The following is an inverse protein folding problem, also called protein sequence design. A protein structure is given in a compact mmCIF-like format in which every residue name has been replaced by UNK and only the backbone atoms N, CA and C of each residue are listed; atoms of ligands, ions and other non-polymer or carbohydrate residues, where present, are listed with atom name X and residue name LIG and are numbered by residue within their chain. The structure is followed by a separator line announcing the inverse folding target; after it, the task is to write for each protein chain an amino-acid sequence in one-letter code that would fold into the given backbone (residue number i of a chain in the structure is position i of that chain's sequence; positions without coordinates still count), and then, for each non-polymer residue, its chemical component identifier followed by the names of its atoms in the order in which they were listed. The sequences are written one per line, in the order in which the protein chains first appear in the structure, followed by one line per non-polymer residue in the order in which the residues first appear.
data_IF_614473084113
#
_entry.id   IF_614473084113
#
_cell.length_a   1.000
_cell.length_b   1.000
_cell.length_c   1.000
_cell.angle_alpha   90.00
_cell.angle_beta   90.00
_cell.angle_gamma   90.00
#
_symmetry.space_group_name_H-M   'P 1'
#
loop_
_entity.id
_entity.type
_entity.pdbx_description
1 polymer ?
#
# COMPACT_ATOMS: atom_id res chain seq x y z
N UNK A 1 -9.05 6.61 1.14
CA UNK A 1 -8.40 6.69 2.22
C UNK A 1 -7.04 8.12 1.56
N UNK A 2 -6.74 8.65 2.25
CA UNK A 2 -5.91 9.72 1.89
C UNK A 2 -4.32 9.18 2.04
N UNK A 3 -3.44 9.69 1.14
CA UNK A 3 -2.44 9.37 0.84
C UNK A 3 -1.45 9.51 2.55
N UNK A 4 -2.37 10.88 3.30
CA UNK A 4 -1.43 11.34 4.38
C UNK A 4 -1.38 10.23 5.93
N UNK A 5 -1.94 8.82 5.31
CA UNK A 5 -2.20 7.53 6.30
C UNK A 5 -0.72 6.78 6.08
N UNK A 6 -0.14 7.19 4.82
CA UNK A 6 1.02 6.18 4.42
C UNK A 6 2.30 7.15 4.91
N UNK A 7 3.39 5.73 5.45
CA UNK A 7 4.63 6.39 5.78
C UNK A 7 5.18 7.82 4.88
N UNK A 8 5.40 8.57 5.30
CA UNK A 8 6.14 9.91 4.42
C UNK A 8 6.80 9.81 3.95
N UNK A 9 7.66 8.46 3.42
CA UNK A 9 8.76 8.25 2.03
C UNK A 9 7.77 8.10 1.10
N UNK A 10 6.54 6.72 1.07
CA UNK A 10 5.66 6.22 0.51
C UNK A 10 5.17 7.25 -0.20
N UNK A 11 4.31 8.60 0.42
CA UNK A 11 3.48 9.20 0.34
C UNK A 11 4.67 10.35 -0.70
N UNK A 12 5.44 10.88 -0.48
CA UNK A 12 6.56 11.75 -1.25
C UNK A 12 6.63 10.76 -2.61
N UNK A 13 7.47 9.78 -2.15
CA UNK A 13 7.01 8.60 -3.48
C UNK A 13 6.23 8.94 -4.63
N UNK A 14 4.92 8.41 -3.78
CA UNK A 14 3.77 8.23 -4.73
C UNK A 14 3.46 9.56 -5.44
N UNK A 15 3.65 10.52 -4.87
CA UNK A 15 2.78 11.91 -4.77
C UNK A 15 3.89 12.56 -5.92
N UNK A 16 4.75 12.63 -6.17
CA UNK A 16 6.23 12.76 -7.55
C UNK A 16 5.76 11.59 -8.19
N UNK A 17 5.87 10.84 -8.56
CA UNK A 17 5.89 9.73 -9.01
C UNK A 17 4.46 9.69 -10.11
N UNK A 18 3.13 9.47 -9.49
CA UNK A 18 2.36 8.96 -10.05
C UNK A 18 1.21 10.02 -9.43
N UNK A 19 1.59 11.29 -8.97
CA UNK A 19 0.84 12.38 -8.28
C UNK A 19 -0.67 11.68 -7.51
N UNK A 20 -1.92 11.20 -8.07
CA UNK A 20 -3.08 11.14 -7.11
C UNK A 20 -3.11 9.86 -7.03
N UNK A 21 -3.91 9.40 -5.82
CA UNK A 21 -4.33 7.82 -6.19
C UNK A 21 -5.49 7.80 -6.85
N UNK A 22 -5.52 6.63 -7.80
CA UNK A 22 -6.45 6.36 -8.63
C UNK A 22 -7.64 6.00 -7.90
N UNK A 23 -9.49 5.79 -8.34
CA UNK A 23 -10.33 5.03 -7.44
C UNK A 23 -10.10 3.65 -7.24
N UNK A 24 -9.72 2.53 -7.70
CA UNK A 24 -9.70 1.29 -7.02
C UNK A 24 -8.01 1.50 -5.62
N UNK A 25 -7.31 1.82 -5.73
CA UNK A 25 -6.50 2.36 -4.78
C UNK A 25 -7.01 2.98 -3.91
N UNK A 26 -8.05 4.33 -3.95
CA UNK A 26 -8.49 4.91 -2.34
C UNK A 26 -9.72 3.98 -2.18
N UNK A 27 -10.29 3.34 -2.67
CA UNK A 27 -11.37 2.44 -2.06
C UNK A 27 -10.86 0.69 -1.86
N UNK A 28 -9.96 0.42 -2.62
CA UNK A 28 -9.20 -0.64 -1.86
C UNK A 28 -8.45 -0.37 -0.50
N UNK A 29 -7.63 0.68 -0.17
CA UNK A 29 -6.75 0.59 0.70
C UNK A 29 -7.38 0.71 2.35
N UNK A 30 -8.65 1.26 2.57
CA UNK A 30 -9.41 1.36 4.32
C UNK A 30 -9.18 -0.11 4.21
N UNK A 31 -9.73 -1.28 3.25
CA UNK A 31 -10.19 -2.28 3.57
C UNK A 31 -9.14 -3.40 3.58
N UNK A 32 -7.69 -3.22 2.38
CA UNK A 32 -6.83 -4.00 2.66
C UNK A 32 -5.77 -3.82 4.56
N UNK A 33 -6.22 -2.66 4.50
CA UNK A 33 -5.75 -1.86 6.05
C UNK A 33 -6.57 -2.37 6.99
N UNK A 34 -7.10 -2.37 6.77
CA UNK A 34 -8.45 -3.56 7.59
C UNK A 34 -7.86 -5.06 8.21
N UNK A 35 -7.13 -5.22 7.00
CA UNK A 35 -6.99 -6.64 6.83
C UNK A 35 -7.78 -7.89 6.41
N UNK A 36 -8.81 -7.38 5.82
CA UNK A 36 -10.06 -7.92 4.92
C UNK A 36 -9.72 -8.18 3.52
N UNK A 37 -9.85 -9.44 3.51
CA UNK A 37 -10.02 -9.81 2.17
C UNK A 37 -10.50 -9.05 1.12
N UNK A 38 -9.51 -8.45 0.19
CA UNK A 38 -10.41 -7.77 -1.15
C UNK A 38 -10.10 -8.11 -2.40
N UNK A 39 -10.79 -7.89 -2.62
CA UNK A 39 -11.19 -8.38 -4.61
C UNK A 39 -11.23 -7.02 -5.09
N UNK A 40 -10.76 -6.67 -5.66
CA UNK A 40 -10.08 -5.53 -6.61
C UNK A 40 -10.49 -5.65 -8.11
N UNK A 41 -11.85 -5.52 -8.61
CA UNK A 41 -11.75 -5.75 -10.15
C UNK A 41 -11.80 -4.13 -11.12
N UNK A 42 -10.67 -4.11 -11.73
CA UNK A 42 -10.97 -2.62 -12.20
C UNK A 42 -10.02 -2.74 -13.79
N UNK A 43 -10.29 -2.31 -14.70
CA UNK A 43 -9.98 -1.93 -16.02
C UNK A 43 -8.40 -2.15 -15.82
N UNK A 44 -7.65 -2.49 -16.62
CA UNK A 44 -6.48 -2.68 -16.85
C UNK A 44 -5.65 -1.14 -16.96
N UNK A 45 -4.43 -0.98 -16.30
CA UNK A 45 -3.79 0.51 -16.12
C UNK A 45 -4.15 1.26 -15.35
N UNK A 46 -5.21 1.11 -14.33
CA UNK A 46 -6.14 1.53 -13.22
C UNK A 46 -4.93 1.41 -12.02
N UNK A 47 -4.10 1.02 -11.92
CA UNK A 47 -2.79 0.87 -10.52
C UNK A 47 -3.41 0.04 -9.81
N UNK A 48 -4.43 -0.86 -9.83
CA UNK A 48 -4.99 -2.30 -8.98
C UNK A 48 -3.77 -3.09 -8.45
N UNK A 49 -2.88 -3.13 -9.31
CA UNK A 49 -1.46 -3.70 -8.56
C UNK A 49 -0.82 -3.34 -7.93
N UNK A 50 -0.51 -1.47 -7.78
CA UNK A 50 -0.37 -0.84 -6.80
C UNK A 50 -1.14 -0.80 -5.65
N UNK A 51 -2.30 -0.59 -5.57
CA UNK A 51 -3.68 -0.85 -4.59
C UNK A 51 -3.53 -2.01 -3.57
N UNK A 52 -3.40 -3.33 -4.31
CA UNK A 52 -3.11 -4.83 -3.35
C UNK A 52 -1.60 -4.81 -2.98
N UNK A 53 -0.48 -3.56 -3.04
CA UNK A 53 0.67 -4.06 -2.57
C UNK A 53 1.38 -2.94 -1.59
N UNK A 54 0.88 -1.68 -2.20
CA UNK A 54 1.49 -0.70 -1.23
C UNK A 54 1.09 -0.68 -0.09
N UNK A 55 0.08 -1.13 0.45
CA UNK A 55 -0.08 -1.24 2.20
C UNK A 55 0.83 -1.95 2.71
N UNK A 56 1.31 -3.39 2.24
CA UNK A 56 2.19 -4.20 2.39
C UNK A 56 3.48 -3.42 2.28
N UNK A 57 4.16 -2.55 2.00
CA UNK A 57 5.46 -1.95 1.59
C UNK A 57 5.32 -1.12 2.25
N UNK A 58 4.18 -0.30 3.06
CA UNK A 58 4.05 0.90 3.66
C UNK A 58 4.36 -0.17 5.09
N UNK A 59 3.74 -1.26 5.75
CA UNK A 59 4.11 -1.54 6.74
C UNK A 59 5.78 -2.48 6.88
N UNK A 60 6.28 -2.49 5.77
CA UNK A 60 7.77 -2.63 6.04
C UNK A 60 8.50 -1.28 6.40
N UNK A 61 8.35 -0.08 5.44
CA UNK A 61 8.94 0.89 5.58
C UNK A 61 8.62 1.51 7.05
N UNK A 62 7.55 1.21 7.87
CA UNK A 62 7.17 1.21 9.22
C UNK A 62 8.14 -0.04 10.25
N UNK A 63 8.34 -1.00 9.88
CA UNK A 63 8.82 -1.71 10.40
C UNK A 63 10.31 -1.62 10.72
N UNK A 64 11.09 -1.07 9.76
CA UNK A 64 12.37 -1.02 9.18
C UNK A 64 13.43 -0.59 10.12
N UNK A 65 13.15 -0.19 11.42
CA UNK A 65 13.61 0.36 12.15
C UNK A 65 14.60 -0.95 12.98
N UNK A 66 13.14 -1.76 13.16
CA UNK A 66 12.90 -2.73 14.02
C UNK A 66 13.27 -4.40 13.46
N UNK A 67 13.68 -3.73 12.11
CA UNK A 67 13.52 -5.46 11.25
C UNK A 67 15.20 -5.47 11.46
N UNK A 68 15.22 -6.93 11.79
CA UNK A 68 16.92 -7.82 11.46
C UNK A 68 17.14 -8.10 10.42
N UNK A 69 18.43 -8.51 10.34
CA UNK A 69 18.90 -8.47 8.51
C UNK A 69 18.75 -10.60 8.39
N UNK A 70 17.31 -10.78 8.39
CA UNK A 70 16.96 -11.92 8.24
C UNK A 70 15.42 -12.37 7.60
N UNK A 71 15.94 -13.12 6.98
CA UNK A 71 14.32 -13.30 6.48
C UNK A 71 13.09 -13.85 6.97
N UNK A 72 11.99 -13.35 7.23
CA UNK A 72 11.12 -13.45 7.94
C UNK A 72 9.79 -14.09 6.83
N UNK A 73 9.20 -14.59 7.24
CA UNK A 73 7.76 -15.37 6.07
C UNK A 73 6.68 -14.94 7.41
N UNK A 74 5.68 -14.02 6.86
CA UNK A 74 4.71 -13.22 7.35
C UNK A 74 3.32 -14.36 7.17
N UNK A 75 3.05 -14.88 8.77
CA UNK A 75 1.81 -16.45 9.08
C UNK A 75 0.89 -15.48 8.48
N UNK A 76 0.32 -14.32 7.99
CA UNK A 76 -0.90 -14.04 7.82
C UNK A 76 -1.68 -14.65 6.46
#
# INVERSE_FOLDING_TARGET
MPLSQFHPAIRSWFTERLGAPSTPQRDGWPLIREGRHTLIAAPPGTGKTLAAFLWAIDDLFRLGPSLDDATRVSRR
#
